data_IF_901769574579
#
_entry.id   IF_901769574579
#
_cell.length_a   1.000
_cell.length_b   1.000
_cell.length_c   1.000
_cell.angle_alpha   90.00
_cell.angle_beta   90.00
_cell.angle_gamma   90.00
#
_symmetry.space_group_name_H-M   'P 1'
#
loop_
_entity.id
_entity.type
_entity.pdbx_description
1 polymer ?
#
# COMPACT_ATOMS: atom_id res chain seq x y z
N UNK A 1 19.98 6.01 1.08
CA UNK A 1 19.15 7.30 0.94
C UNK A 1 18.21 6.69 1.37
N UNK A 2 17.02 7.54 2.74
CA UNK A 2 16.09 6.71 3.39
C UNK A 2 14.99 6.52 2.24
N UNK A 3 14.15 5.78 2.16
CA UNK A 3 12.92 5.43 1.47
C UNK A 3 11.96 6.37 0.94
N UNK A 4 11.58 7.59 2.08
CA UNK A 4 11.13 8.68 1.83
C UNK A 4 11.63 9.83 1.05
N UNK A 5 12.73 9.91 1.03
CA UNK A 5 13.64 10.41 -0.18
C UNK A 5 13.68 10.13 -1.49
N UNK A 6 13.41 8.85 -1.39
CA UNK A 6 13.23 7.74 -2.90
C UNK A 6 12.16 7.96 -3.31
N UNK A 7 11.28 7.69 -2.39
CA UNK A 7 9.81 8.43 -2.59
C UNK A 7 9.25 9.15 -3.24
N UNK A 8 9.83 10.39 -3.01
CA UNK A 8 10.01 11.79 -3.14
C UNK A 8 10.35 11.85 -4.41
N UNK A 9 11.31 11.39 -4.74
CA UNK A 9 11.93 11.71 -6.43
C UNK A 9 10.74 11.28 -6.99
N UNK A 10 10.30 10.07 -6.61
CA UNK A 10 8.69 9.95 -8.13
C UNK A 10 7.63 10.63 -8.00
N UNK A 11 7.79 12.27 -7.18
CA UNK A 11 6.90 12.93 -6.83
C UNK A 11 7.49 14.46 -8.11
N UNK A 12 8.63 14.22 -7.95
CA UNK A 12 8.99 15.57 -8.60
C UNK A 12 8.89 15.70 -10.32
N UNK A 13 7.84 14.65 -10.89
CA UNK A 13 7.61 15.34 -12.32
C UNK A 13 6.34 15.55 -12.43
N UNK A 14 5.65 15.70 -10.89
CA UNK A 14 3.88 16.14 -10.73
C UNK A 14 3.95 16.90 -9.76
N UNK A 15 4.91 17.64 -9.83
CA UNK A 15 5.38 18.63 -8.62
C UNK A 15 4.33 19.79 -8.88
N UNK A 16 4.09 20.59 -10.43
CA UNK A 16 2.96 21.33 -10.48
C UNK A 16 1.93 20.94 -10.29
N UNK A 17 1.04 19.37 -10.47
CA UNK A 17 -0.01 18.77 -10.10
C UNK A 17 -0.51 19.02 -8.72
N UNK A 18 0.70 18.53 -7.83
CA UNK A 18 0.54 19.29 -6.59
C UNK A 18 0.73 20.21 -6.02
N UNK A 19 1.11 21.46 -6.42
CA UNK A 19 1.22 22.74 -6.26
C UNK A 19 0.25 23.06 -6.92
N UNK A 20 -0.96 22.93 -7.66
CA UNK A 20 -2.37 23.27 -8.14
C UNK A 20 -2.87 22.79 -7.52
N UNK A 21 -3.00 21.86 -6.88
CA UNK A 21 -3.85 20.75 -5.98
C UNK A 21 -3.75 21.00 -4.57
N UNK A 22 -2.47 22.00 -3.92
CA UNK A 22 -2.21 22.55 -2.89
C UNK A 22 -2.71 24.21 -2.88
N UNK A 23 -3.23 24.42 -3.38
CA UNK A 23 -3.33 26.03 -3.85
C UNK A 23 -4.86 25.84 -3.99
N UNK A 24 -5.56 25.44 -4.41
CA UNK A 24 -6.98 24.94 -4.83
C UNK A 24 -7.58 24.52 -3.22
N UNK A 25 -6.90 23.72 -2.68
CA UNK A 25 -6.95 22.99 -1.30
C UNK A 25 -7.19 24.40 -0.37
N UNK A 26 -5.99 25.45 -0.21
CA UNK A 26 -6.44 26.55 0.31
C UNK A 26 -7.44 27.39 0.03
N UNK A 27 -7.72 27.33 -1.08
CA UNK A 27 -9.01 28.40 -0.98
C UNK A 27 -10.02 27.54 -0.80
N UNK A 28 -10.24 26.07 -1.16
CA UNK A 28 -11.40 25.40 -0.30
C UNK A 28 -11.39 25.24 1.36
N UNK A 29 -10.71 25.43 1.59
CA UNK A 29 -10.29 25.68 3.34
C UNK A 29 -10.96 27.07 3.85
N UNK A 30 -10.24 28.03 2.88
CA UNK A 30 -10.48 29.41 3.78
C UNK A 30 -11.95 30.22 3.51
N UNK A 31 -12.53 29.66 2.40
CA UNK A 31 -14.30 29.73 1.97
C UNK A 31 -14.98 29.40 3.31
N UNK A 32 -14.96 28.07 4.04
CA UNK A 32 -15.62 27.93 4.83
C UNK A 32 -15.36 28.83 6.36
N UNK A 33 -14.23 29.46 6.23
CA UNK A 33 -14.19 30.51 7.49
C UNK A 33 -14.33 31.64 7.56
N UNK A 34 -15.11 32.13 5.87
CA UNK A 34 -15.80 33.38 6.17
C UNK A 34 -17.70 32.90 6.36
N UNK A 35 -17.75 31.61 6.92
CA UNK A 35 -19.12 31.33 7.62
C UNK A 35 -19.67 32.22 8.69
N UNK A 36 -19.03 31.45 9.66
CA UNK A 36 -18.66 32.30 11.06
C UNK A 36 -18.74 34.33 11.06
N UNK A 37 -17.84 34.14 10.29
CA UNK A 37 -17.64 35.94 10.13
C UNK A 37 -19.03 36.37 9.38
N UNK A 38 -19.60 36.06 8.70
CA UNK A 38 -20.72 36.30 8.05
C UNK A 38 -21.67 36.52 9.01
N UNK A 39 -22.16 35.39 9.49
CA UNK A 39 -23.04 35.16 10.67
C UNK A 39 -23.13 36.10 11.61
N UNK A 40 -21.63 36.61 12.41
CA UNK A 40 -21.55 37.59 13.45
C UNK A 40 -22.03 39.40 12.89
N UNK A 41 -21.83 39.47 11.09
CA UNK A 41 -22.18 40.42 10.62
C UNK A 41 -23.86 40.84 10.44
N UNK A 42 -24.32 39.06 9.86
CA UNK A 42 -25.63 39.08 10.20
C UNK A 42 -26.77 39.68 11.31
N UNK A 43 -25.61 39.14 12.79
CA UNK A 43 -26.86 39.45 14.07
C UNK A 43 -26.10 40.44 14.51
N UNK A 44 -25.01 41.05 14.28
CA UNK A 44 -24.37 42.61 15.24
C UNK A 44 -25.28 43.67 14.00
N UNK A 45 -24.82 43.82 12.41
CA UNK A 45 -25.23 44.90 12.09
C UNK A 45 -26.68 44.66 11.42
N UNK A 46 -27.46 43.74 10.84
CA UNK A 46 -28.46 43.46 10.03
C UNK A 46 -29.42 43.24 11.20
N UNK A 47 -29.39 42.33 12.25
CA UNK A 47 -30.75 42.44 13.25
C UNK A 47 -30.67 42.64 14.48
N UNK A 48 -29.58 43.24 15.01
CA UNK A 48 -30.05 43.92 16.30
C UNK A 48 -29.69 45.56 15.93
N UNK A 49 -28.83 46.33 15.31
CA UNK A 49 -29.04 47.64 15.42
C UNK A 49 -29.86 47.91 14.34
N UNK A 50 -30.93 47.52 13.49
CA UNK A 50 -31.08 48.49 12.37
C UNK A 50 -32.62 48.24 13.15
N UNK A 51 -33.37 49.85 13.19
CA UNK A 51 -34.66 49.89 13.13
C UNK A 51 -35.13 49.91 11.98
N UNK A 52 -34.82 50.02 10.78
CA UNK A 52 -35.46 49.50 9.48
C UNK A 52 -33.94 48.73 8.73
N UNK A 53 -33.87 47.52 8.38
CA UNK A 53 -33.03 46.43 8.41
C UNK A 53 -33.18 46.74 6.89
N UNK A 54 -31.46 46.92 5.91
CA UNK A 54 -31.66 47.57 4.73
C UNK A 54 -31.66 45.59 3.70
N UNK A 55 -32.82 45.41 3.18
CA UNK A 55 -32.96 44.45 2.97
C UNK A 55 -31.87 43.85 1.79
N UNK A 56 -31.80 45.09 0.88
CA UNK A 56 -30.51 45.33 -0.16
C UNK A 56 -29.08 44.65 0.45
N UNK A 57 -28.55 45.13 1.24
CA UNK A 57 -27.31 44.55 2.21
C UNK A 57 -27.43 42.73 2.45
N UNK A 58 -28.82 42.53 3.04
CA UNK A 58 -29.26 41.30 3.49
C UNK A 58 -28.91 40.29 2.24
N UNK A 59 -29.77 40.97 1.09
CA UNK A 59 -29.20 40.00 -0.40
C UNK A 59 -27.81 40.10 -0.89
N UNK A 60 -27.32 41.30 -0.70
CA UNK A 60 -26.02 40.84 -1.32
C UNK A 60 -25.07 40.35 -0.57
N UNK A 61 -25.05 40.02 0.70
CA UNK A 61 -24.42 39.42 1.70
C UNK A 61 -24.50 37.79 1.39
N UNK A 62 -25.72 37.40 1.28
CA UNK A 62 -26.46 36.20 0.81
C UNK A 62 -25.76 36.00 -0.40
N UNK A 63 -26.21 36.56 -1.35
CA UNK A 63 -25.64 36.41 -2.65
C UNK A 63 -24.04 36.31 -2.99
N UNK A 64 -23.31 36.91 -2.38
CA UNK A 64 -22.36 36.86 -2.04
C UNK A 64 -21.37 35.69 -1.45
N UNK A 65 -22.21 34.96 -0.25
CA UNK A 65 -21.89 33.82 0.34
C UNK A 65 -22.42 32.83 -0.61
N UNK A 66 -23.58 32.76 -1.59
CA UNK A 66 -23.74 31.62 -2.75
C UNK A 66 -22.68 31.77 -3.52
N UNK A 67 -22.44 33.05 -4.04
CA UNK A 67 -20.67 33.10 -5.36
C UNK A 67 -19.47 32.92 -4.69
N UNK A 68 -19.52 32.73 -3.13
CA UNK A 68 -18.51 32.08 -2.45
C UNK A 68 -18.00 30.62 -2.45
N UNK A 69 -19.73 30.34 -2.22
CA UNK A 69 -19.91 28.26 -2.00
C UNK A 69 -20.06 28.09 -3.63
N UNK A 70 -20.22 29.01 -4.58
CA UNK A 70 -19.89 28.07 -5.96
C UNK A 70 -18.26 28.04 -6.30
N UNK A 71 -17.44 28.68 -5.84
CA UNK A 71 -16.34 28.77 -6.22
C UNK A 71 -15.18 27.45 -4.79
N UNK A 72 -16.27 27.43 -3.74
CA UNK A 72 -15.61 26.58 -3.11
C UNK A 72 -15.81 25.08 -4.07
N UNK A 73 -17.33 25.17 -4.43
CA UNK A 73 -17.73 23.90 -5.32
C UNK A 73 -16.32 23.17 -6.08
N UNK A 74 -16.07 24.84 -7.24
CA UNK A 74 -14.94 24.44 -7.43
C UNK A 74 -13.64 23.71 -7.49
N UNK A 75 -13.14 25.01 -6.40
CA UNK A 75 -11.97 24.62 -5.85
C UNK A 75 -11.53 23.43 -5.25
N UNK A 76 -13.16 22.49 -4.83
CA UNK A 76 -13.04 20.97 -4.06
C UNK A 76 -12.82 20.25 -5.22
N UNK A 77 -13.47 20.64 -6.35
CA UNK A 77 -12.99 19.66 -7.14
C UNK A 77 -11.94 19.91 -7.77
N UNK A 78 -11.62 20.55 -8.28
CA UNK A 78 -10.07 20.55 -8.70
C UNK A 78 -8.61 20.16 -7.94
N UNK A 79 -8.92 20.35 -6.61
CA UNK A 79 -8.23 19.83 -5.50
C UNK A 79 -8.20 18.70 -5.54
N UNK A 80 -9.57 18.22 -5.40
CA UNK A 80 -9.51 16.11 -5.32
C UNK A 80 -9.10 15.81 -6.47
N UNK A 81 -9.55 16.15 -7.60
CA UNK A 81 -9.10 15.94 -8.92
C UNK A 81 -7.69 15.73 -9.14
N UNK A 82 -7.00 17.12 -9.29
CA UNK A 82 -5.83 17.25 -9.14
C UNK A 82 -4.57 16.61 -8.31
N UNK A 83 -5.01 16.04 -7.18
CA UNK A 83 -4.58 15.79 -6.33
C UNK A 83 -4.63 14.13 -6.22
N UNK A 84 -6.05 13.33 -7.00
CA UNK A 84 -5.85 12.17 -7.45
C UNK A 84 -5.08 11.60 -8.50
N UNK A 85 -5.09 12.68 -9.54
CA UNK A 85 -4.91 12.34 -10.43
C UNK A 85 -2.54 12.36 -10.82
N UNK A 86 -2.73 13.09 -9.82
CA UNK A 86 -0.76 13.27 -8.92
C UNK A 86 -0.67 12.34 -8.24
N UNK A 87 -1.62 11.69 -7.48
CA UNK A 87 -1.40 10.56 -6.60
C UNK A 87 -1.16 9.15 -7.53
N UNK A 88 -2.48 8.97 -8.38
CA UNK A 88 -2.13 7.87 -9.55
C UNK A 88 -1.05 7.46 -10.35
N UNK A 89 -0.67 8.93 -11.08
CA UNK A 89 0.53 8.80 -11.78
C UNK A 89 1.66 8.03 -11.20
N UNK A 90 2.13 8.85 -10.13
CA UNK A 90 3.25 8.26 -9.14
C UNK A 90 2.93 7.01 -9.35
N UNK A 91 1.93 6.54 -8.70
CA UNK A 91 2.01 4.85 -8.71
C UNK A 91 1.80 4.11 -10.04
N UNK A 92 1.50 4.76 -11.19
CA UNK A 92 1.58 3.88 -12.16
C UNK A 92 2.78 3.84 -12.51
N UNK A 93 4.08 4.87 -12.14
CA UNK A 93 5.44 4.92 -12.58
C UNK A 93 5.88 3.67 -11.85
N UNK A 94 5.37 3.91 -10.54
CA UNK A 94 6.10 2.81 -9.24
C UNK A 94 5.92 1.80 -9.64
N UNK A 95 4.62 1.30 -10.32
CA UNK A 95 4.39 -0.10 -10.32
C UNK A 95 4.70 -0.56 -11.70
N UNK A 96 5.07 0.05 -12.85
CA UNK A 96 5.33 -0.38 -13.79
C UNK A 96 7.09 -0.61 -13.88
N UNK A 97 7.80 0.27 -13.25
CA UNK A 97 9.05 -0.34 -12.58
C UNK A 97 9.25 -1.46 -11.82
N UNK A 98 8.56 -1.05 -10.59
CA UNK A 98 8.45 -2.80 -9.69
C UNK A 98 8.59 -3.97 -10.37
N UNK A 99 7.43 -3.99 -11.74
CA UNK A 99 7.00 -5.28 -12.57
C UNK A 99 8.28 -5.22 -13.19
N UNK A 100 8.61 -4.00 -13.94
CA UNK A 100 9.62 -4.14 -14.76
C UNK A 100 11.15 -4.98 -13.78
N UNK A 101 11.39 -4.50 -12.72
CA UNK A 101 12.34 -4.97 -11.65
C UNK A 101 12.02 -6.01 -11.23
N UNK A 102 11.57 -6.79 -10.66
CA UNK A 102 10.74 -8.22 -10.09
C UNK A 102 11.17 -9.57 -11.42
N UNK A 103 10.50 -9.10 -13.02
CA UNK A 103 10.74 -10.25 -14.00
C UNK A 103 12.23 -10.16 -14.15
N UNK A 104 13.58 -9.19 -13.34
CA UNK A 104 14.47 -8.99 -13.75
C UNK A 104 15.89 -10.06 -12.81
N UNK A 105 14.85 -10.24 -12.05
CA UNK A 105 15.41 -10.78 -10.83
C UNK A 105 15.62 -12.93 -10.98
N UNK A 106 16.72 -13.29 -10.52
CA UNK A 106 16.85 -14.32 -10.67
C UNK A 106 16.10 -15.52 -9.85
N UNK A 107 15.91 -16.81 -10.57
CA UNK A 107 15.15 -18.03 -9.85
C UNK A 107 15.36 -17.90 -8.05
N UNK A 108 16.44 -17.85 -7.96
CA UNK A 108 16.37 -17.88 -6.43
C UNK A 108 15.90 -16.91 -5.67
N UNK A 109 15.49 -15.53 -5.90
CA UNK A 109 14.21 -14.45 -5.43
C UNK A 109 13.43 -15.25 -5.48
N UNK A 110 12.80 -15.51 -6.28
CA UNK A 110 11.49 -16.31 -6.11
C UNK A 110 11.35 -17.94 -5.22
N UNK A 111 12.52 -18.76 -4.79
CA UNK A 111 12.61 -19.82 -4.39
C UNK A 111 12.55 -19.07 -3.18
N UNK A 112 13.38 -18.00 -2.50
CA UNK A 112 13.47 -17.37 -1.58
C UNK A 112 12.12 -16.53 -0.59
N UNK A 113 11.25 -16.04 -1.82
CA UNK A 113 10.53 -15.14 -1.78
C UNK A 113 8.80 -15.89 -1.43
N UNK A 114 8.07 -15.92 -1.02
CA UNK A 114 6.73 -16.28 -1.12
C UNK A 114 6.44 -15.28 -2.32
N UNK A 115 5.83 -16.00 -3.61
CA UNK A 115 5.26 -15.38 -4.69
C UNK A 115 4.04 -13.82 -3.94
N UNK A 116 3.25 -14.82 -3.08
CA UNK A 116 2.53 -13.98 -2.61
C UNK A 116 3.10 -12.53 -2.18
N UNK A 117 4.09 -12.78 -1.21
CA UNK A 117 4.66 -11.55 -0.28
C UNK A 117 4.84 -10.78 -1.67
N UNK A 118 5.36 -10.55 -2.71
CA UNK A 118 6.05 -9.98 -3.81
C UNK A 118 4.40 -9.60 -4.99
N UNK A 119 3.70 -10.17 -5.00
CA UNK A 119 2.03 -9.30 -5.17
C UNK A 119 1.61 -8.58 -4.12
N UNK A 120 2.03 -9.05 -3.04
CA UNK A 120 0.98 -7.94 -1.91
C UNK A 120 1.84 -6.42 -2.21
N UNK A 121 3.61 -6.13 -2.18
CA UNK A 121 4.08 -5.18 -2.23
C UNK A 121 4.11 -4.23 -3.48
N UNK A 122 3.49 -4.77 -4.47
CA UNK A 122 2.57 -4.63 -6.31
C UNK A 122 1.60 -4.33 -5.66
N UNK A 123 0.81 -4.70 -5.05
CA UNK A 123 -0.45 -4.20 -4.70
C UNK A 123 -1.05 -3.25 -3.32
N UNK A 124 -1.25 -4.11 -1.99
CA UNK A 124 -1.26 -3.13 -1.05
C UNK A 124 -0.27 -2.31 -0.60
N UNK A 125 1.25 -2.53 -0.57
CA UNK A 125 1.88 -1.65 -0.14
C UNK A 125 2.06 -0.15 -1.23
N UNK A 126 2.11 -0.31 -2.35
CA UNK A 126 2.09 0.77 -3.56
C UNK A 126 0.65 1.31 -3.03
N UNK A 127 -0.59 0.81 -2.90
CA UNK A 127 -1.56 1.54 -2.63
C UNK A 127 -1.60 2.34 -0.97
N UNK A 128 -0.57 1.65 0.33
CA UNK A 128 -0.03 2.17 1.32
C UNK A 128 0.39 3.44 0.89
N UNK A 129 1.71 3.30 0.26
CA UNK A 129 2.48 4.62 -0.09
C UNK A 129 1.65 5.83 -1.01
N UNK A 130 0.75 5.29 -1.89
CA UNK A 130 -0.27 6.40 -2.24
C UNK A 130 -0.83 7.28 -1.29
N UNK A 131 -1.32 7.36 -0.16
CA UNK A 131 -2.11 7.77 0.83
C UNK A 131 -0.73 8.33 1.52
N UNK A 132 0.28 8.49 1.57
CA UNK A 132 1.05 9.45 2.03
C UNK A 132 1.12 10.55 1.26
N UNK A 133 1.22 10.72 -0.25
CA UNK A 133 1.11 11.76 -0.81
C UNK A 133 -0.31 12.33 -1.29
N UNK A 134 -0.87 11.51 -1.69
CA UNK A 134 -2.61 11.87 -1.82
C UNK A 134 -3.09 12.73 -1.14
N UNK A 135 -2.74 12.09 0.28
CA UNK A 135 -3.84 12.44 1.47
C UNK A 135 -3.17 12.54 2.46
N UNK A 136 -2.20 12.19 2.92
CA UNK A 136 -1.70 12.25 4.45
C UNK A 136 -0.87 13.67 4.27
N UNK A 137 0.58 14.03 3.41
CA UNK A 137 0.85 15.25 3.66
C UNK A 137 0.26 16.27 2.94
N UNK A 138 -0.90 16.35 2.40
CA UNK A 138 -1.71 17.17 1.78
C UNK A 138 -2.37 17.79 2.48
N UNK A 139 -3.56 16.87 3.17
CA UNK A 139 -4.23 17.12 4.18
C UNK A 139 -3.31 17.67 5.75
N UNK A 140 -2.54 16.99 5.54
CA UNK A 140 -2.16 17.59 7.18
C UNK A 140 -1.59 19.04 6.77
N UNK A 141 -1.01 19.31 5.89
CA UNK A 141 -0.30 20.43 5.94
C UNK A 141 -1.92 22.14 6.02
N UNK A 142 -3.08 21.28 5.24
CA UNK A 142 -4.31 21.65 5.05
C UNK A 142 -5.04 21.99 6.53
N UNK A 143 -4.60 21.12 7.32
CA UNK A 143 -5.47 21.16 8.50
C UNK A 143 -4.63 21.36 9.50
N UNK A 144 -3.47 21.81 9.49
CA UNK A 144 -2.39 22.50 10.24
C UNK A 144 -2.83 24.24 10.39
N UNK A 145 -2.84 24.05 8.72
CA UNK A 145 -3.53 25.85 8.13
C UNK A 145 -4.51 26.28 9.17
N UNK A 146 -5.38 25.35 9.04
CA UNK A 146 -6.84 25.63 9.26
C UNK A 146 -7.10 25.80 11.07
N UNK A 147 -6.53 24.86 11.98
CA UNK A 147 -6.55 25.13 12.86
C UNK A 147 -5.31 25.90 13.42
N UNK A 148 -4.53 26.54 12.96
CA UNK A 148 -3.56 28.17 13.26
C UNK A 148 -4.75 28.95 12.92
N UNK A 149 -5.44 29.38 11.75
CA UNK A 149 -6.22 30.32 11.38
C UNK A 149 -7.14 30.96 11.98
N UNK A 150 -8.03 28.88 12.61
CA UNK A 150 -8.59 29.53 13.75
C UNK A 150 -8.72 29.97 15.01
N UNK A 151 -7.42 29.27 15.48
CA UNK A 151 -6.65 29.68 16.99
C UNK A 151 -6.63 31.39 16.45
N UNK A 152 -5.98 31.54 15.34
CA UNK A 152 -5.37 32.78 15.64
C UNK A 152 -6.99 33.91 15.32
N UNK A 153 -7.91 33.68 14.87
CA UNK A 153 -8.77 34.48 14.54
C UNK A 153 -9.85 34.44 15.89
N UNK A 154 -10.10 33.36 16.83
CA UNK A 154 -10.74 33.45 18.19
C UNK A 154 -9.80 34.39 19.00
N UNK A 155 -8.61 34.23 18.70
CA UNK A 155 -7.23 35.03 20.00
C UNK A 155 -7.49 36.53 19.45
N UNK A 156 -7.76 37.01 18.34
CA UNK A 156 -7.94 38.16 18.03
C UNK A 156 -9.03 38.71 18.15
N UNK A 157 -10.03 37.73 18.10
CA UNK A 157 -11.12 38.65 18.32
C UNK A 157 -11.77 38.67 19.89
N UNK A 158 -11.21 37.37 20.97
CA UNK A 158 -11.30 37.70 22.35
C UNK A 158 -10.46 36.47 22.96
N UNK A 159 -9.78 37.06 23.60
CA UNK A 159 -7.85 36.17 24.40
C UNK A 159 -9.02 35.41 24.92
N UNK A 160 -9.41 35.43 25.79
CA UNK A 160 -10.44 35.30 27.61
C UNK A 160 -11.37 34.43 27.27
N UNK A 161 -12.42 34.46 26.04
CA UNK A 161 -13.23 33.58 25.16
C UNK A 161 -12.44 32.08 24.58
N UNK A 162 -11.31 32.71 23.89
CA UNK A 162 -10.71 32.09 23.40
C UNK A 162 -10.08 31.32 24.13
N UNK A 163 -9.24 31.18 25.13
CA UNK A 163 -8.81 30.51 26.57
C UNK A 163 -9.81 29.48 26.71
N UNK A 164 -11.03 29.59 26.86
CA UNK A 164 -11.75 28.82 27.50
C UNK A 164 -12.65 27.91 26.40
N UNK A 165 -12.51 28.05 25.05
CA UNK A 165 -13.12 27.13 23.70
C UNK A 165 -11.88 26.34 24.05
N UNK A 166 -10.61 26.82 23.51
CA UNK A 166 -9.16 25.76 23.65
C UNK A 166 -8.88 24.77 24.76
N UNK A 167 -9.45 25.25 25.99
CA UNK A 167 -9.17 24.67 27.28
C UNK A 167 -10.00 23.26 27.54
N UNK A 168 -10.95 22.73 26.16
CA UNK A 168 -11.53 21.20 25.86
C UNK A 168 -10.37 20.51 25.35
N UNK A 169 -9.49 21.09 24.24
CA UNK A 169 -9.06 20.72 23.25
C UNK A 169 -8.06 19.21 23.91
N UNK A 170 -7.06 19.91 24.89
CA UNK A 170 -6.07 18.59 25.64
C UNK A 170 -6.67 17.55 26.19
N UNK A 171 -8.43 17.91 26.78
CA UNK A 171 -8.62 17.00 27.18
C UNK A 171 -8.85 15.69 25.86
N UNK A 172 -9.52 16.57 24.94
CA UNK A 172 -10.36 15.80 23.76
C UNK A 172 -9.00 14.50 22.92
N UNK A 173 -7.82 15.55 22.82
CA UNK A 173 -6.68 14.82 22.34
C UNK A 173 -6.22 13.76 23.15
N UNK A 174 -5.69 13.60 24.71
CA UNK A 174 -5.48 12.88 25.62
C UNK A 174 -6.49 11.79 25.68
N UNK A 175 -7.82 11.64 25.56
CA UNK A 175 -8.63 10.59 25.46
C UNK A 175 -8.75 10.16 24.06
N UNK A 176 -8.72 11.12 23.07
CA UNK A 176 -8.74 10.22 21.58
C UNK A 176 -7.40 9.24 21.71
N UNK A 177 -6.42 9.96 21.68
CA UNK A 177 -5.08 8.93 21.55
C UNK A 177 -4.96 7.86 22.41
N UNK A 178 -5.47 8.14 23.67
CA UNK A 178 -5.64 6.76 24.66
C UNK A 178 -6.29 5.88 23.55
N UNK A 179 -7.81 6.31 23.83
CA UNK A 179 -8.67 5.17 23.46
C UNK A 179 -8.55 4.70 22.02
N UNK A 180 -7.81 5.59 20.81
CA UNK A 180 -7.22 5.46 19.81
C UNK A 180 -6.17 3.71 20.14
N UNK A 181 -4.83 3.87 20.71
CA UNK A 181 -3.89 3.32 21.01
C UNK A 181 -4.47 1.98 21.30
N UNK A 182 -5.28 1.61 22.47
CA UNK A 182 -6.01 0.56 22.64
C UNK A 182 -6.90 -0.15 21.58
N UNK A 183 -7.74 0.64 21.00
CA UNK A 183 -9.06 0.51 19.67
C UNK A 183 -7.59 -0.50 18.77
N UNK A 184 -6.64 0.21 18.46
CA UNK A 184 -5.96 -0.25 17.23
C UNK A 184 -4.93 -1.35 18.07
N UNK A 185 -4.53 -1.68 19.15
CA UNK A 185 -3.66 -2.57 19.90
C UNK A 185 -5.32 -3.90 19.39
N UNK A 186 -6.00 -3.91 20.15
CA UNK A 186 -7.30 -4.66 19.82
C UNK A 186 -7.84 -4.80 18.20
N UNK A 187 -7.82 -3.88 17.37
CA UNK A 187 -7.77 -4.25 16.02
C UNK A 187 -6.98 -5.03 15.58
N UNK A 188 -5.72 -5.09 15.90
CA UNK A 188 -4.32 -6.05 15.70
C UNK A 188 -4.72 -7.70 15.72
N UNK A 189 -5.19 -7.54 17.06
CA UNK A 189 -5.25 -8.52 17.49
C UNK A 189 -6.38 -9.53 17.10
N UNK A 190 -7.45 -9.07 16.56
CA UNK A 190 -8.67 -9.27 15.56
C UNK A 190 -8.04 -9.56 14.51
N UNK A 191 -7.33 -9.25 13.83
CA UNK A 191 -6.82 -9.60 12.49
C UNK A 191 -5.44 -10.95 12.59
N UNK A 192 -4.78 -10.62 13.54
CA UNK A 192 -4.23 -11.69 13.85
C UNK A 192 -5.03 -13.09 13.91
N UNK A 193 -6.04 -13.14 15.01
CA UNK A 193 -7.14 -14.35 15.36
C UNK A 193 -7.81 -15.18 13.97
N UNK A 194 -7.99 -13.58 12.89
CA UNK A 194 -8.81 -13.81 11.52
C UNK A 194 -7.83 -14.61 10.67
N UNK A 195 -6.20 -14.35 10.85
CA UNK A 195 -5.41 -15.12 9.40
C UNK A 195 -4.99 -16.40 10.37
N UNK A 196 -5.46 -16.53 11.86
CA UNK A 196 -5.33 -18.16 12.33
C UNK A 196 -6.21 -18.60 11.95
N UNK A 197 -7.29 -18.28 11.70
CA UNK A 197 -8.68 -19.18 11.38
C UNK A 197 -8.93 -19.35 9.91
N UNK A 198 -8.20 -18.10 9.40
CA UNK A 198 -7.88 -18.55 7.57
C UNK A 198 -7.07 -19.60 7.37
N UNK A 199 -6.20 -19.54 8.25
CA UNK A 199 -5.00 -20.74 7.87
C UNK A 199 -5.48 -21.59 8.50
N UNK A 200 -5.91 -22.30 9.56
CA UNK A 200 -6.83 -23.45 9.75
C UNK A 200 -7.82 -23.64 8.71
N UNK A 201 -9.01 -23.11 8.33
CA UNK A 201 -9.80 -23.06 7.41
C UNK A 201 -9.03 -23.65 6.21
N UNK A 202 -7.80 -23.11 5.71
CA UNK A 202 -7.02 -23.68 4.34
C UNK A 202 -6.57 -25.17 4.45
N UNK A 203 -6.12 -25.39 5.73
CA UNK A 203 -5.43 -26.92 6.22
C UNK A 203 -6.79 -28.17 6.23
N UNK A 204 -7.97 -27.59 6.94
CA UNK A 204 -8.91 -28.72 7.03
C UNK A 204 -9.81 -28.45 5.39
N UNK A 205 -10.15 -27.51 4.91
CA UNK A 205 -10.66 -28.05 3.58
C UNK A 205 -9.49 -29.03 2.50
N UNK A 206 -8.33 -28.44 2.47
CA UNK A 206 -7.04 -29.30 2.13
C UNK A 206 -7.25 -30.70 2.70
N UNK A 207 -7.45 -30.77 3.82
CA UNK A 207 -7.25 -32.49 4.32
C UNK A 207 -9.45 -33.09 4.45
N UNK A 208 -9.88 -32.25 3.52
CA UNK A 208 -11.31 -32.87 3.98
C UNK A 208 -11.92 -34.09 3.33
N UNK A 209 -11.39 -34.59 2.82
CA UNK A 209 -11.05 -36.29 2.54
C UNK A 209 -10.93 -36.91 3.51
N UNK A 210 -9.94 -36.61 4.37
CA UNK A 210 -9.14 -37.19 5.38
C UNK A 210 -10.56 -37.19 6.43
N UNK A 211 -10.67 -35.56 7.09
CA UNK A 211 -11.80 -35.29 7.33
C UNK A 211 -13.37 -36.64 7.74
N UNK A 212 -13.37 -36.40 6.64
CA UNK A 212 -14.67 -37.00 6.32
C UNK A 212 -14.08 -38.67 5.97
N UNK A 213 -13.41 -39.12 5.64
CA UNK A 213 -12.81 -40.54 5.93
C UNK A 213 -13.37 -40.61 6.88
N UNK A 214 -12.30 -40.17 8.57
CA UNK A 214 -12.21 -40.36 9.88
C UNK A 214 -13.98 -40.02 10.63
N UNK A 215 -14.86 -39.38 9.42
CA UNK A 215 -16.03 -38.78 10.04
C UNK A 215 -16.06 -37.87 11.61
N UNK A 216 -14.72 -37.21 11.06
CA UNK A 216 -14.20 -35.54 12.43
C UNK A 216 -15.34 -34.59 12.30
N UNK A 217 -16.25 -34.34 11.33
CA UNK A 217 -16.77 -33.05 11.13
C UNK A 217 -17.42 -32.40 12.12
N UNK A 218 -17.87 -33.44 13.19
CA UNK A 218 -18.39 -32.82 14.37
C UNK A 218 -17.26 -31.65 15.49
N UNK A 219 -16.12 -32.79 15.57
CA UNK A 219 -15.09 -32.66 16.33
C UNK A 219 -14.24 -30.95 15.56
N UNK A 220 -13.87 -30.88 14.18
CA UNK A 220 -13.55 -29.87 13.61
C UNK A 220 -15.09 -28.42 13.59
N UNK A 221 -15.95 -29.22 13.82
CA UNK A 221 -17.12 -27.99 14.07
C UNK A 221 -16.98 -27.28 15.13
N UNK A 222 -16.97 -28.29 16.82
CA UNK A 222 -16.45 -27.75 17.42
C UNK A 222 -15.47 -26.65 17.74
N UNK A 223 -14.47 -26.71 17.28
CA UNK A 223 -13.24 -26.35 17.45
C UNK A 223 -13.24 -25.14 16.62
N UNK A 224 -13.67 -24.82 15.44
CA UNK A 224 -13.59 -23.76 14.81
C UNK A 224 -14.87 -23.13 15.64
N UNK A 225 -16.10 -23.68 16.15
CA UNK A 225 -16.85 -23.11 17.45
C UNK A 225 -16.22 -22.33 18.15
N UNK A 226 -15.42 -22.73 19.21
CA UNK A 226 -13.85 -22.24 20.10
C UNK A 226 -13.39 -20.89 20.16
N UNK A 227 -12.90 -21.34 18.52
CA UNK A 227 -12.07 -20.57 17.71
C UNK A 227 -12.77 -19.00 17.63
N UNK A 228 -13.95 -19.24 17.36
CA UNK A 228 -15.06 -18.26 16.57
C UNK A 228 -15.20 -17.22 18.25
N UNK A 229 -15.37 -18.13 18.98
CA UNK A 229 -15.96 -17.63 20.17
C UNK A 229 -14.64 -16.48 20.85
N UNK A 230 -13.65 -17.17 20.40
CA UNK A 230 -12.91 -16.38 20.90
C UNK A 230 -12.36 -15.30 19.94
N UNK A 231 -12.39 -15.48 18.91
CA UNK A 231 -12.91 -13.98 18.03
C UNK A 231 -13.65 -13.43 18.35
N UNK A 232 -14.93 -13.23 18.80
CA UNK A 232 -16.16 -12.86 18.71
C UNK A 232 -15.59 -12.03 19.93
N UNK A 233 -15.08 -12.43 21.31
CA UNK A 233 -14.94 -11.71 22.17
C UNK A 233 -14.07 -10.52 21.92
N UNK A 234 -12.72 -10.93 21.45
CA UNK A 234 -11.82 -10.24 21.08
C UNK A 234 -12.18 -8.51 19.87
N UNK A 235 -13.31 -9.17 19.11
CA UNK A 235 -14.43 -7.61 18.43
C UNK A 235 -15.42 -7.39 19.15
N UNK A 236 -15.73 -8.17 20.30
CA UNK A 236 -16.78 -7.19 21.12
C UNK A 236 -16.12 -6.17 21.79
N UNK A 237 -14.64 -6.57 22.37
CA UNK A 237 -13.79 -5.91 22.97
C UNK A 237 -13.93 -4.71 22.67
N UNK A 238 -13.00 -4.65 20.86
CA UNK A 238 -12.93 -3.74 20.61
C UNK A 238 -14.07 -2.70 20.28
N UNK A 239 -15.17 -3.44 19.92
CA UNK A 239 -16.45 -2.41 20.04
C UNK A 239 -16.40 -1.71 20.93
N UNK A 240 -16.27 -2.28 22.48
CA UNK A 240 -16.66 -1.22 23.54
C UNK A 240 -15.51 -0.26 23.61
N UNK A 241 -14.57 -0.19 23.22
CA UNK A 241 -13.33 0.62 23.01
C UNK A 241 -13.97 1.66 22.28
N UNK A 242 -14.31 1.27 20.84
CA UNK A 242 -14.89 2.35 19.97
C UNK A 242 -15.78 3.28 20.55
N UNK A 243 -17.29 2.15 20.92
CA UNK A 243 -18.44 3.08 21.67
C UNK A 243 -18.03 3.81 22.59
N UNK A 244 -16.93 3.50 23.67
CA UNK A 244 -16.63 4.39 24.74
C UNK A 244 -15.73 5.80 24.01
N UNK A 245 -14.77 5.93 23.07
CA UNK A 245 -14.28 6.65 22.19
C UNK A 245 -15.49 7.78 21.61
N UNK A 246 -16.09 6.96 21.12
CA UNK A 246 -17.53 8.02 20.28
C UNK A 246 -18.13 8.46 21.36
N UNK A 247 -18.56 8.03 22.63
CA UNK A 247 -19.35 8.44 23.59
C UNK A 247 -18.04 9.94 24.66
N UNK A 248 -17.15 10.04 24.45
CA UNK A 248 -16.11 10.43 25.07
C UNK A 248 -15.83 11.71 24.08
N UNK A 249 -15.51 11.85 23.04
CA UNK A 249 -15.54 12.17 22.21
C UNK A 249 -16.04 13.40 21.80
N UNK A 250 -17.55 12.70 21.72
CA UNK A 250 -19.08 13.21 21.10
C UNK A 250 -19.17 14.00 22.32
N UNK A 251 -18.78 13.78 24.09
CA UNK A 251 -19.49 14.50 24.90
C UNK A 251 -18.06 15.51 24.97
N UNK A 252 -16.83 15.69 24.64
CA UNK A 252 -16.62 16.82 24.42
C UNK A 252 -16.63 17.57 23.34
N UNK A 253 -16.91 17.58 22.21
CA UNK A 253 -16.84 18.28 21.25
C UNK A 253 -18.86 18.98 21.92
N UNK A 254 -19.15 18.28 22.70
CA UNK A 254 -20.10 19.17 22.60
C UNK A 254 -20.27 20.12 23.93
N UNK A 255 -19.74 19.55 25.10
CA UNK A 255 -19.18 20.84 26.33
C UNK A 255 -18.67 21.88 25.80
N UNK A 256 -17.17 21.71 24.90
CA UNK A 256 -16.58 23.00 23.95
C UNK A 256 -17.75 24.38 23.93
N UNK A 257 -18.73 24.13 22.93
CA UNK A 257 -19.86 25.05 22.53
C UNK A 257 -21.01 25.25 23.95
N UNK A 258 -20.43 24.52 24.71
CA UNK A 258 -21.73 24.90 26.02
C UNK A 258 -20.66 25.69 26.90
N UNK A 259 -19.40 25.42 27.09
CA UNK A 259 -18.82 26.16 27.87
C UNK A 259 -18.57 27.85 27.26
N UNK A 260 -18.27 27.80 25.79
CA UNK A 260 -18.28 29.04 25.22
C UNK A 260 -19.47 29.76 25.28
N UNK A 261 -20.87 29.09 25.22
CA UNK A 261 -21.78 29.87 25.20
C UNK A 261 -21.87 30.61 27.05
N UNK A 262 -21.77 29.42 28.05
CA UNK A 262 -21.91 29.64 28.99
C UNK A 262 -20.86 31.34 29.62
N UNK A 263 -19.94 31.04 29.30
CA UNK A 263 -18.51 32.15 29.58
C UNK A 263 -18.88 33.44 28.24
N UNK A 264 -19.14 33.25 27.09
CA UNK A 264 -19.79 33.82 25.76
C UNK A 264 -20.66 35.35 26.64
N UNK A 265 -22.01 34.18 27.08
CA UNK A 265 -23.38 35.31 27.63
C UNK A 265 -22.95 36.24 28.63
N UNK A 266 -22.24 35.63 29.83
CA UNK A 266 -21.65 36.13 30.67
C UNK A 266 -20.76 38.13 29.86
N UNK A 267 -19.83 37.42 29.08
CA UNK A 267 -18.79 38.91 28.09
C UNK A 267 -20.20 39.64 27.46
N UNK A 268 -20.93 38.95 26.64
CA UNK A 268 -22.08 40.06 26.34
C UNK A 268 -22.78 40.72 27.38
N UNK A 269 -23.41 40.15 28.57
CA UNK A 269 -24.04 40.97 29.51
C UNK A 269 -23.15 41.86 29.96
N UNK A 270 -21.85 41.93 30.23
CA UNK A 270 -20.79 42.49 30.81
C UNK A 270 -20.76 43.53 29.72
N UNK A 271 -20.89 43.56 28.58
CA UNK A 271 -20.93 44.31 27.30
C UNK A 271 -19.23 44.68 26.51
N UNK A 272 -18.72 43.42 27.06
CA UNK A 272 -17.51 43.01 26.31
C UNK A 272 -17.23 42.29 24.83
N UNK A 273 -18.45 41.79 24.45
CA UNK A 273 -18.50 40.69 23.55
C UNK A 273 -19.89 41.20 23.16
N UNK A 274 -20.10 40.94 21.60
CA UNK A 274 -21.24 41.14 20.36
C UNK A 274 -22.01 40.19 20.84
N UNK A 275 -23.35 39.75 20.27
CA UNK A 275 -24.01 38.71 20.23
C UNK A 275 -23.35 37.79 18.86
N UNK A 276 -23.13 38.72 17.95
CA UNK A 276 -22.87 38.03 16.19
C UNK A 276 -21.27 37.70 16.73
N UNK A 277 -20.26 38.18 17.51
CA UNK A 277 -18.97 37.54 18.07
C UNK A 277 -19.43 36.14 18.82
N UNK A 278 -20.49 35.82 19.76
CA UNK A 278 -20.14 34.78 20.18
C UNK A 278 -20.82 33.93 19.46
N UNK A 279 -22.11 34.08 18.42
CA UNK A 279 -22.39 33.16 17.35
C UNK A 279 -21.56 32.74 16.54
N UNK A 280 -20.35 33.24 16.12
CA UNK A 280 -18.87 33.32 15.31
C UNK A 280 -17.85 31.98 16.31
N UNK A 281 -17.79 32.43 17.26
CA UNK A 281 -17.03 31.44 18.18
C UNK A 281 -17.77 30.29 18.04
N UNK A 282 -19.00 30.04 18.61
CA UNK A 282 -19.97 29.26 18.32
C UNK A 282 -19.41 28.23 17.41
N UNK A 283 -19.65 29.14 16.17
CA UNK A 283 -19.36 28.20 14.64
C UNK A 283 -17.73 27.74 14.52
N UNK A 284 -16.87 28.51 14.42
CA UNK A 284 -15.35 28.66 13.96
C UNK A 284 -15.25 26.79 15.27
N UNK A 285 -15.67 26.62 16.82
CA UNK A 285 -15.05 25.80 17.73
C UNK A 285 -15.91 24.36 17.04
N UNK A 286 -17.50 24.40 16.30
CA UNK A 286 -17.61 23.09 15.43
C UNK A 286 -17.05 22.90 14.43
N UNK A 287 -16.01 24.08 13.30
CA UNK A 287 -14.91 23.80 12.79
C UNK A 287 -13.64 22.78 13.36
N UNK A 288 -13.14 23.50 14.36
CA UNK A 288 -11.83 23.04 14.76
C UNK A 288 -11.72 21.83 14.87
N UNK A 289 -12.81 21.29 15.85
CA UNK A 289 -12.62 19.47 15.90
C UNK A 289 -12.10 18.62 15.13
N UNK A 290 -12.71 18.82 13.60
CA UNK A 290 -12.78 17.93 12.61
C UNK A 290 -11.09 17.46 11.95
N UNK A 291 -10.32 18.59 11.71
CA UNK A 291 -9.06 19.08 11.48
C UNK A 291 -7.81 18.00 12.97
N UNK A 292 -8.38 18.28 14.27
CA UNK A 292 -7.57 17.61 15.26
C UNK A 292 -7.65 16.40 15.31
N UNK A 293 -8.77 15.85 15.22
CA UNK A 293 -9.10 14.68 15.25
C UNK A 293 -8.62 13.85 13.91
N UNK A 294 -8.53 14.33 12.46
CA UNK A 294 -7.57 13.48 11.26
C UNK A 294 -6.30 14.33 11.56
N UNK A 295 -5.68 15.04 12.34
CA UNK A 295 -4.46 15.16 12.71
C UNK A 295 -4.05 14.26 13.85
N UNK A 296 -4.58 13.74 14.45
CA UNK A 296 -4.49 12.58 15.85
C UNK A 296 -4.39 11.62 15.13
N UNK A 297 -4.99 10.87 13.95
CA UNK A 297 -5.00 9.75 13.04
C UNK A 297 -4.10 9.87 12.18
N UNK A 298 -3.42 11.04 11.78
CA UNK A 298 -2.16 11.01 11.07
C UNK A 298 -0.79 9.91 11.26
N UNK A 299 -0.41 10.14 12.31
CA UNK A 299 0.61 9.05 12.98
C UNK A 299 0.60 7.74 12.12
N UNK A 300 -0.82 6.96 11.94
CA UNK A 300 -0.86 5.75 11.33
C UNK A 300 -0.76 5.76 10.03
N UNK A 301 -1.03 6.34 9.39
CA UNK A 301 -0.95 6.71 7.84
C UNK A 301 0.49 7.10 7.85
N UNK A 302 1.31 7.69 8.17
CA UNK A 302 2.55 7.96 8.50
C UNK A 302 3.27 6.76 8.57
N UNK A 303 2.85 5.94 9.25
CA UNK A 303 3.39 5.04 9.92
C UNK A 303 3.78 3.63 9.13
N UNK A 304 2.55 3.77 8.52
CA UNK A 304 1.91 2.61 7.40
C UNK A 304 2.65 3.02 6.51
N UNK A 305 2.57 3.94 5.78
CA UNK A 305 2.82 4.62 4.25
C UNK A 305 4.56 4.34 4.92
N UNK A 306 5.22 4.60 5.82
CA UNK A 306 6.74 4.54 5.69
C UNK A 306 6.74 3.69 5.47
N UNK A 307 6.36 2.08 6.56
CA UNK A 307 7.00 1.12 5.88
C UNK A 307 6.84 0.21 5.00
N UNK A 308 5.23 0.75 4.47
CA UNK A 308 5.10 0.08 2.92
C UNK A 308 6.32 0.82 2.02
N UNK A 309 6.78 1.81 2.46
CA UNK A 309 7.79 2.27 1.25
C UNK A 309 9.01 1.78 1.21
N UNK A 310 9.41 1.19 2.90
CA UNK A 310 10.75 0.45 2.86
C UNK A 310 10.64 -0.80 2.22
N UNK A 311 9.55 -1.65 2.27
CA UNK A 311 9.28 -3.13 1.58
C UNK A 311 9.83 -2.75 0.22
N UNK A 312 8.63 -1.51 -0.63
CA UNK A 312 9.06 -1.23 -1.74
C UNK A 312 10.54 -1.26 -2.12
N UNK A 313 11.21 -0.14 -1.57
CA UNK A 313 12.12 -0.19 -1.90
C UNK A 313 13.44 -1.80 -1.51
N UNK A 314 13.27 -2.02 -0.45
CA UNK A 314 13.93 -3.27 0.20
C UNK A 314 13.86 -4.17 -1.03
N UNK A 315 12.90 -4.33 -2.35
CA UNK A 315 12.47 -4.83 -3.38
C UNK A 315 13.45 -4.25 -4.43
N UNK A 316 13.59 -3.08 -4.69
CA UNK A 316 14.77 -2.34 -5.78
C UNK A 316 15.60 -2.28 -5.23
N UNK A 317 16.15 -2.91 -3.92
CA UNK A 317 17.51 -2.77 -3.23
C UNK A 317 18.47 -4.06 -3.82
N UNK A 318 17.40 -5.42 -4.42
CA UNK A 318 18.08 -6.36 -4.53
C UNK A 318 18.30 -6.34 -6.26
N UNK A 319 19.35 -7.33 -5.96
CA UNK A 319 19.72 -7.34 -7.91
C UNK A 319 19.65 -9.20 -7.83
N UNK A 320 19.38 -9.61 -9.16
CA UNK A 320 19.22 -10.99 -9.73
C UNK A 320 20.78 -11.14 -9.44
N UNK A 321 21.07 -12.33 -8.23
CA UNK A 321 22.18 -12.89 -8.15
C UNK A 321 23.50 -13.48 -9.22
N UNK A 322 22.18 -14.37 -10.42
CA UNK A 322 23.29 -14.05 -11.81
C UNK A 322 23.12 -12.93 -12.48
N UNK A 323 24.12 -12.12 -12.72
CA UNK A 323 24.23 -10.97 -13.91
C UNK A 323 25.53 -11.94 -14.69
N UNK A 324 25.02 -11.10 -16.29
CA UNK A 324 25.71 -11.36 -17.22
C UNK A 324 27.26 -10.35 -16.55
N UNK A 325 28.48 -11.03 -17.31
CA UNK A 325 29.01 -10.29 -17.27
C UNK A 325 29.65 -9.28 -18.02
N UNK A 326 30.13 -8.12 -17.57
CA UNK A 326 31.03 -7.02 -19.01
C UNK A 326 31.63 -7.86 -19.82
N UNK A 327 30.73 -7.61 -21.20
CA UNK A 327 31.70 -8.54 -22.60
C UNK A 327 31.39 -9.50 -22.31
N UNK A 328 29.94 -10.46 -21.78
CA UNK A 328 29.66 -11.19 -22.46
C UNK A 328 29.24 -11.39 -23.67
N UNK A 329 29.56 -12.93 -24.42
CA UNK A 329 29.65 -13.22 -25.67
C UNK A 329 28.58 -13.57 -25.76
N UNK A 330 27.88 -13.67 -26.84
CA UNK A 330 26.71 -14.73 -28.05
C UNK A 330 27.06 -15.82 -28.25
N UNK A 331 26.78 -16.65 -27.86
CA UNK A 331 26.53 -18.17 -28.37
C UNK A 331 26.09 -18.20 -29.62
N UNK A 332 27.04 -19.28 -30.37
CA UNK A 332 26.38 -19.40 -31.65
C UNK A 332 25.56 -20.56 -31.82
N UNK A 333 25.17 -21.74 -32.67
CA UNK A 333 24.23 -22.97 -32.27
C UNK A 333 25.38 -23.68 -32.14
N UNK A 334 24.97 -24.17 -30.49
CA UNK A 334 25.85 -25.38 -29.57
C UNK A 334 25.60 -26.69 -30.44
N UNK A 335 26.95 -27.42 -30.64
CA UNK A 335 26.79 -29.04 -30.85
C UNK A 335 26.42 -29.17 -29.90
N UNK A 336 26.86 -28.73 -28.69
CA UNK A 336 26.16 -29.75 -27.02
C UNK A 336 27.26 -30.49 -26.42
N UNK A 337 28.33 -30.45 -26.55
CA UNK A 337 29.48 -31.01 -25.48
C UNK A 337 29.02 -30.11 -24.21
N UNK A 338 29.12 -30.85 -22.95
CA UNK A 338 28.59 -30.48 -21.45
C UNK A 338 30.06 -30.87 -20.52
N UNK A 339 30.41 -30.10 -20.12
CA UNK A 339 31.34 -30.48 -18.99
C UNK A 339 30.82 -29.60 -17.66
N UNK A 340 30.87 -31.05 -16.26
CA UNK A 340 30.86 -30.25 -15.00
C UNK A 340 32.52 -30.31 -14.77
N UNK A 341 33.08 -29.42 -14.53
CA UNK A 341 34.56 -29.46 -13.79
C UNK A 341 34.58 -28.88 -12.55
N UNK A 342 34.57 -29.65 -11.79
CA UNK A 342 34.81 -30.06 -9.96
C UNK A 342 33.85 -28.66 -9.30
N UNK A 343 32.58 -29.32 -9.68
CA UNK A 343 31.44 -28.43 -9.30
C UNK A 343 31.16 -28.39 -8.10
N UNK A 344 31.57 -27.48 -7.29
CA UNK A 344 30.60 -27.53 -5.94
C UNK A 344 29.18 -26.34 -5.78
N UNK A 345 28.21 -26.98 -5.26
CA UNK A 345 27.08 -25.56 -4.91
C UNK A 345 26.53 -26.06 -3.94
N UNK A 346 25.73 -24.65 -3.44
CA UNK A 346 25.35 -24.68 -2.51
C UNK A 346 24.23 -23.32 -2.31
N UNK A 347 22.94 -23.85 -1.90
CA UNK A 347 22.09 -22.77 -1.29
C UNK A 347 22.30 -22.12 -0.61
N UNK A 348 22.25 -20.71 -0.31
CA UNK A 348 22.54 -19.57 0.99
C UNK A 348 21.72 -20.20 1.78
N UNK A 349 22.23 -20.80 3.06
CA UNK A 349 22.06 -20.73 4.15
C UNK A 349 21.38 -22.69 4.32
N UNK A 350 21.95 -23.18 3.80
CA UNK A 350 21.73 -24.53 3.60
C UNK A 350 22.88 -25.32 3.20
N UNK A 351 23.24 -26.48 3.91
CA UNK A 351 23.92 -27.54 3.52
C UNK A 351 24.63 -27.66 2.04
N UNK A 352 25.52 -27.46 1.76
CA UNK A 352 26.02 -28.16 -0.16
C UNK A 352 25.40 -28.88 -0.30
N UNK A 353 24.88 -28.85 -1.73
CA UNK A 353 24.37 -30.06 -2.46
C UNK A 353 25.33 -30.83 -3.49
N UNK A 354 26.11 -30.15 -3.80
CA UNK A 354 27.22 -30.73 -4.99
C UNK A 354 28.49 -30.34 -4.69
N UNK A 355 29.71 -31.31 -4.05
CA UNK A 355 30.77 -31.00 -3.36
C UNK A 355 31.70 -31.59 -4.67
N UNK A 356 32.62 -30.93 -5.28
CA UNK A 356 33.22 -31.24 -6.62
C UNK A 356 32.87 -32.28 -7.58
N UNK A 357 31.82 -32.24 -7.93
CA UNK A 357 30.82 -32.90 -8.99
C UNK A 357 31.63 -32.98 -10.75
N UNK A 358 32.09 -34.08 -11.12
CA UNK A 358 32.62 -33.68 -12.80
C UNK A 358 32.21 -35.15 -13.29
N UNK A 359 31.47 -34.26 -14.62
CA UNK A 359 31.03 -35.08 -15.70
C UNK A 359 31.41 -34.80 -16.89
N UNK A 360 31.31 -35.26 -17.81
CA UNK A 360 31.94 -34.86 -19.33
C UNK A 360 30.60 -35.85 -20.06
N UNK A 361 29.60 -35.03 -20.84
CA UNK A 361 28.57 -35.18 -21.74
C UNK A 361 28.87 -35.15 -22.77
N UNK A 362 29.37 -35.84 -23.88
CA UNK A 362 29.77 -35.43 -25.11
C UNK A 362 28.77 -35.63 -26.11
N UNK A 363 28.62 -34.53 -27.26
CA UNK A 363 27.23 -34.29 -28.22
C UNK A 363 26.52 -35.48 -28.83
N UNK A 364 25.63 -35.17 -29.07
CA UNK A 364 24.65 -36.28 -29.20
C UNK A 364 24.28 -37.07 -28.08
N UNK A 365 24.91 -37.24 -27.22
CA UNK A 365 24.60 -38.62 -26.22
C UNK A 365 23.33 -38.25 -25.47
N UNK A 366 22.63 -39.38 -25.22
CA UNK A 366 21.87 -39.25 -23.83
C UNK A 366 21.84 -39.86 -22.65
N UNK A 367 21.79 -38.98 -21.61
CA UNK A 367 22.47 -39.64 -20.30
C UNK A 367 21.32 -39.20 -19.33
N UNK A 368 21.54 -40.51 -18.45
CA UNK A 368 20.68 -39.88 -17.43
C UNK A 368 20.66 -40.34 -15.93
N UNK A 369 20.37 -39.51 -15.52
CA UNK A 369 20.82 -39.11 -14.02
C UNK A 369 19.56 -39.63 -13.28
N UNK A 370 20.31 -40.93 -12.23
CA UNK A 370 19.54 -41.86 -11.52
C UNK A 370 20.22 -41.41 -10.24
N UNK A 371 19.12 -41.41 -8.83
CA UNK A 371 19.29 -41.40 -7.36
C UNK A 371 18.10 -41.10 -6.87
N UNK A 372 18.66 -40.97 -4.69
CA UNK A 372 17.50 -41.11 -4.15
C UNK A 372 16.99 -39.92 -4.43
N UNK A 373 15.57 -39.28 -4.17
CA UNK A 373 15.24 -38.09 -3.81
C UNK A 373 16.25 -37.07 -3.20
N UNK A 374 16.14 -35.96 -3.63
CA UNK A 374 17.42 -34.61 -3.22
C UNK A 374 18.66 -35.18 -3.06
N UNK A 375 19.11 -35.94 -3.82
CA UNK A 375 20.44 -36.37 -4.28
C UNK A 375 21.10 -34.97 -5.42
N UNK A 376 20.69 -33.87 -5.36
CA UNK A 376 21.27 -32.47 -5.88
C UNK A 376 21.06 -32.70 -8.21
N UNK A 377 20.19 -33.88 -8.40
CA UNK A 377 19.87 -34.17 -9.66
C UNK A 377 19.39 -32.80 -10.39
N UNK A 378 18.13 -32.04 -9.65
CA UNK A 378 17.45 -31.06 -10.06
C UNK A 378 18.15 -29.90 -9.89
N UNK A 379 19.13 -29.84 -9.13
CA UNK A 379 20.28 -29.05 -8.93
C UNK A 379 21.30 -28.65 -9.80
N UNK A 380 21.48 -30.00 -10.65
CA UNK A 380 22.62 -30.03 -11.92
C UNK A 380 21.79 -29.21 -12.83
N UNK A 381 20.58 -29.65 -13.28
CA UNK A 381 19.78 -29.36 -14.49
C UNK A 381 19.35 -27.63 -14.19
N UNK A 382 19.48 -26.76 -12.34
CA UNK A 382 19.30 -25.86 -12.67
C UNK A 382 20.49 -25.12 -13.19
N UNK A 383 21.41 -25.20 -12.85
CA UNK A 383 22.61 -24.72 -12.71
C UNK A 383 23.41 -25.13 -14.19
N UNK A 384 23.20 -26.16 -15.24
CA UNK A 384 23.08 -25.98 -16.24
C UNK A 384 22.74 -24.77 -17.10
N UNK A 385 21.66 -24.38 -16.92
CA UNK A 385 20.29 -23.41 -17.45
C UNK A 385 21.14 -22.24 -16.98
N UNK A 386 22.06 -22.57 -15.92
CA UNK A 386 22.24 -21.14 -15.20
C UNK A 386 21.14 -20.17 -14.46
N UNK A 387 20.29 -20.62 -13.88
CA UNK A 387 19.61 -20.54 -12.50
C UNK A 387 20.10 -19.83 -11.16
N UNK A 388 21.23 -20.05 -11.14
CA UNK A 388 22.25 -20.57 -10.29
C UNK A 388 23.70 -20.36 -10.85
N UNK A 389 24.21 -19.40 -10.32
CA UNK A 389 26.18 -19.74 -10.26
C UNK A 389 26.61 -21.03 -9.45
N UNK A 390 27.84 -21.78 -10.25
CA UNK A 390 28.61 -22.69 -9.29
C UNK A 390 29.25 -21.64 -8.43
N UNK A 391 29.41 -22.49 -6.62
CA UNK A 391 30.13 -22.12 -6.00
C UNK A 391 31.30 -21.86 -6.15
N UNK A 392 32.13 -23.52 -6.55
CA UNK A 392 33.12 -23.65 -7.56
C UNK A 392 33.28 -24.43 -8.31
N UNK A 393 34.39 -24.27 -9.21
CA UNK A 393 34.29 -24.94 -10.41
C UNK A 393 34.08 -24.14 -11.41
N UNK A 394 33.74 -24.81 -12.61
CA UNK A 394 32.73 -24.23 -14.07
C UNK A 394 32.22 -25.16 -14.82
N UNK A 395 31.00 -24.85 -15.31
CA UNK A 395 30.40 -25.98 -16.48
C UNK A 395 30.64 -24.98 -17.46
N UNK A 396 30.72 -25.66 -18.94
CA UNK A 396 31.01 -25.42 -20.51
C UNK A 396 30.42 -26.21 -21.02
N UNK A 397 29.75 -24.98 -21.71
CA UNK A 397 29.01 -25.40 -23.41
C UNK A 397 29.73 -25.54 -24.59
N UNK A 398 30.07 -26.73 -25.47
CA UNK A 398 31.23 -26.55 -26.31
C UNK A 398 32.82 -26.05 -25.62
N UNK A 399 33.31 -25.95 -24.58
CA UNK A 399 34.02 -25.77 -24.30
C UNK A 399 34.26 -23.65 -23.51
N UNK A 400 33.14 -23.70 -23.62
CA UNK A 400 32.98 -22.48 -23.52
C UNK A 400 32.00 -22.18 -21.89
N UNK A 401 32.80 -21.28 -20.65
CA UNK A 401 31.97 -21.44 -19.60
C UNK A 401 30.95 -20.38 -19.61
N UNK A 402 29.69 -21.38 -19.54
CA UNK A 402 28.55 -20.41 -19.46
C UNK A 402 28.06 -19.46 -18.48
N UNK A 403 29.41 -18.80 -17.82
CA UNK A 403 29.40 -17.68 -17.20
C UNK A 403 29.89 -16.56 -17.95
N UNK A 404 30.45 -17.01 -19.09
CA UNK A 404 31.22 -15.71 -20.36
C UNK A 404 30.03 -15.62 -21.33
N UNK A 405 29.07 -16.11 -21.45
CA UNK A 405 27.50 -16.19 -22.47
C UNK A 405 27.07 -15.55 -21.64
N UNK A 406 26.02 -14.94 -22.78
CA UNK A 406 24.58 -14.33 -22.60
C UNK A 406 24.09 -15.07 -22.29
N UNK A 407 23.29 -14.86 -20.90
CA UNK A 407 21.91 -15.87 -20.59
C UNK A 407 21.51 -16.19 -21.82
N UNK A 408 20.59 -15.08 -22.24
CA UNK A 408 19.03 -15.25 -23.41
C UNK A 408 20.30 -16.29 -24.85
N UNK A 409 21.58 -16.08 -24.75
CA UNK A 409 21.84 -17.12 -26.07
C UNK A 409 22.10 -19.09 -25.18
N UNK A 410 23.20 -19.03 -24.24
CA UNK A 410 22.88 -19.95 -23.49
C UNK A 410 21.49 -20.38 -23.13
N UNK A 411 20.49 -19.80 -22.85
CA UNK A 411 18.84 -20.49 -22.95
C UNK A 411 18.19 -20.95 -24.19
N UNK A 412 18.29 -20.42 -24.86
CA UNK A 412 18.20 -20.51 -26.45
C UNK A 412 18.55 -21.78 -27.21
N UNK A 413 20.16 -22.38 -26.29
CA UNK A 413 20.89 -23.52 -27.19
C UNK A 413 19.89 -24.58 -25.93
N UNK A 414 18.88 -24.36 -24.92
CA UNK A 414 18.84 -25.80 -23.89
C UNK A 414 17.21 -25.59 -23.69
N UNK A 415 16.29 -26.78 -23.79
CA UNK A 415 15.00 -26.99 -23.71
C UNK A 415 15.23 -27.45 -22.35
N UNK A 416 13.97 -27.43 -21.84
CA UNK A 416 13.68 -27.95 -20.42
C UNK A 416 12.22 -28.08 -20.46
N UNK A 417 12.32 -29.71 -19.66
CA UNK A 417 10.80 -30.15 -19.55
C UNK A 417 11.02 -30.18 -17.71
N UNK A 418 10.00 -29.41 -16.95
CA UNK A 418 10.36 -29.85 -15.15
C UNK A 418 9.55 -30.70 -15.54
N UNK A 419 9.88 -31.07 -13.72
CA UNK A 419 9.25 -32.65 -13.19
C UNK A 419 7.50 -32.10 -12.90
N UNK A 420 6.92 -31.01 -13.10
CA UNK A 420 5.74 -30.57 -12.81
C UNK A 420 5.27 -29.43 -14.01
N UNK A 421 5.32 -29.82 -14.65
CA UNK A 421 5.04 -29.13 -16.08
C UNK A 421 3.84 -27.59 -15.95
N UNK A 422 3.96 -26.18 -16.31
CA UNK A 422 3.09 -25.13 -16.19
C UNK A 422 2.45 -24.76 -17.67
N UNK A 423 1.22 -24.47 -17.24
CA UNK A 423 0.83 -23.72 -18.65
C UNK A 423 0.12 -22.73 -17.95
N UNK A 424 0.42 -21.57 -18.22
CA UNK A 424 -0.66 -20.14 -18.25
C UNK A 424 -2.04 -20.17 -18.85
N UNK A 425 -2.44 -19.59 -18.08
CA UNK A 425 -4.22 -19.38 -18.94
C UNK A 425 -4.40 -18.52 -20.00
N UNK A 426 -4.88 -19.59 -21.42
CA UNK A 426 -4.96 -19.60 -22.49
C UNK A 426 -5.19 -20.85 -23.55
N UNK A 427 -4.69 -20.33 -24.39
CA UNK A 427 -5.22 -21.81 -25.64
C UNK A 427 -3.81 -22.76 -25.07
N UNK A 428 -4.02 -23.65 -25.56
CA UNK A 428 -3.07 -24.66 -26.03
C UNK A 428 -2.35 -23.99 -26.95
N UNK A 429 -2.66 -23.44 -28.29
CA UNK A 429 -1.74 -23.14 -29.18
C UNK A 429 -1.13 -21.76 -28.44
N UNK A 430 -1.38 -20.86 -27.74
CA UNK A 430 -0.78 -19.81 -27.22
C UNK A 430 0.29 -20.91 -25.69
N UNK A 431 0.16 -21.26 -25.40
CA UNK A 431 1.05 -22.13 -24.50
C UNK A 431 2.30 -23.13 -25.34
N UNK A 432 1.82 -23.56 -26.48
CA UNK A 432 2.61 -23.98 -27.41
C UNK A 432 4.11 -23.01 -28.26
N UNK A 433 3.11 -21.96 -28.55
CA UNK A 433 3.93 -20.93 -28.93
C UNK A 433 4.50 -19.89 -27.87
N UNK A 434 4.31 -20.24 -26.99
CA UNK A 434 5.36 -19.76 -25.76
C UNK A 434 6.71 -20.25 -25.96
N UNK A 435 6.99 -21.50 -26.30
CA UNK A 435 8.17 -21.84 -26.65
C UNK A 435 9.42 -21.13 -27.94
N UNK A 436 8.30 -20.95 -28.51
CA UNK A 436 8.86 -19.91 -30.21
C UNK A 436 7.85 -18.72 -30.23
N UNK A 437 7.78 -18.03 -29.64
CA UNK A 437 6.51 -17.10 -29.92
C UNK A 437 6.29 -16.81 -31.90
N UNK A 438 7.19 -16.76 -32.84
CA UNK A 438 6.94 -17.07 -34.10
C UNK A 438 6.87 -17.78 -34.66
N UNK A 439 6.10 -19.04 -33.70
CA UNK A 439 5.93 -20.12 -34.76
C UNK A 439 4.92 -20.09 -35.41
N UNK A 440 4.71 -20.33 -36.83
CA UNK A 440 3.35 -20.49 -37.65
C UNK A 440 2.18 -21.62 -37.12
N UNK A 441 1.49 -21.85 -37.17
CA UNK A 441 0.56 -23.00 -36.79
C UNK A 441 0.55 -24.25 -37.45
N UNK A 442 1.34 -24.47 -38.40
CA UNK A 442 1.71 -25.73 -39.10
C UNK A 442 3.13 -25.92 -38.08
N UNK A 443 3.91 -25.05 -37.43
CA UNK A 443 4.94 -25.89 -36.42
C UNK A 443 4.45 -26.03 -35.40
N UNK A 444 3.23 -25.05 -34.73
CA UNK A 444 2.70 -25.68 -33.28
C UNK A 444 2.00 -26.92 -33.77
N UNK A 445 1.31 -27.44 -34.93
CA UNK A 445 0.42 -28.57 -34.97
C UNK A 445 2.01 -29.74 -34.83
N UNK A 446 2.61 -29.40 -35.84
CA UNK A 446 3.42 -30.07 -35.93
C UNK A 446 4.67 -30.88 -35.10
N UNK A 447 4.71 -29.75 -33.81
CA UNK A 447 5.47 -29.80 -32.39
C UNK A 447 4.36 -30.59 -31.28
N UNK A 448 2.72 -30.34 -31.77
CA UNK A 448 1.87 -31.03 -30.95
C UNK A 448 1.94 -32.34 -31.04
N UNK A 449 1.89 -32.88 -32.48
CA UNK A 449 2.38 -34.30 -33.11
C UNK A 449 2.99 -34.90 -32.73
N UNK A 450 4.62 -34.17 -32.84
CA UNK A 450 5.89 -34.94 -31.95
C UNK A 450 5.73 -34.94 -30.88
N UNK A 451 4.65 -34.67 -29.90
CA UNK A 451 4.80 -34.24 -28.46
C UNK A 451 3.17 -34.87 -28.19
N UNK A 452 2.82 -36.01 -29.23
CA UNK A 452 1.46 -36.72 -29.48
C UNK A 452 -0.03 -36.27 -28.66
N UNK A 453 0.13 -34.96 -28.40
CA UNK A 453 -0.82 -34.04 -28.25
C UNK A 453 -1.63 -33.18 -29.43
N UNK A 454 -1.31 -33.58 -30.39
CA UNK A 454 -2.37 -32.95 -31.30
C UNK A 454 -3.76 -33.56 -31.59
N UNK A 455 -4.62 -34.08 -30.62
CA UNK A 455 -5.55 -35.25 -30.78
C UNK A 455 -6.77 -34.65 -29.36
N UNK A 456 -5.65 -33.68 -28.61
CA UNK A 456 -6.67 -33.01 -27.53
C UNK A 456 -7.14 -31.77 -27.96
#
# INVERSE_FOLDING_TARGET
MSSLRRFLHYTRPYRGLILAAVSFGVIRYLIPLALPWTLKILVDDLLIQSASPPRGHLHLLMAGMCGLYVVYAFASYFRSYLAGLAGHRIIFDLRQQLYLHVQRMSLSFFDRQQIGAVVARMTSDIASAQNFVGSAMVNTTMDLSCVAVIIGLLFAANPRLALVSLSVIPFYVLISYRLTKRIRKKSRDIHNQLQEISGDLHEQFAAISTIQAFTQEEAEAREFRQQSERYLDTVLSNVRLQSIALGATGFLTALGPILVLWVGAMEVWAGRLSIGTLMAFYAYLGMLYQPIQRLTELNLILTNSLAAMDRIFEVFEMYPEVQQRPGAISLSRATGEIVFDRVAFRYEGREPVLEGFDLRIPSGTTVALVGPSGAGKSTLMKLLVRFYDVTQGRITLDGADIREVTLKSLRQQIAIVPQDPILFSGTIAENLRYGRPDATEEQIFQAARLAFADTF
#
